data_IF_706031088314
#
_entry.id   IF_706031088314
#
_cell.length_a   1.000
_cell.length_b   1.000
_cell.length_c   1.000
_cell.angle_alpha   90.00
_cell.angle_beta   90.00
_cell.angle_gamma   90.00
#
_symmetry.space_group_name_H-M   'P 1'
#
loop_
_entity.id
_entity.type
_entity.pdbx_description
1 polymer ?
#
# COMPACT_ATOMS: atom_id res chain seq x y z
N UNK A 1 38.02 -22.55 -24.23
CA UNK A 1 38.70 -21.68 -23.94
C UNK A 1 40.05 -22.05 -23.26
N UNK A 2 40.13 -23.03 -22.78
CA UNK A 2 41.09 -24.36 -22.52
C UNK A 2 42.54 -24.11 -23.67
N UNK A 3 42.54 -24.31 -24.55
CA UNK A 3 43.15 -24.10 -25.69
C UNK A 3 43.94 -22.95 -25.91
N UNK A 4 43.60 -21.72 -25.27
CA UNK A 4 43.69 -20.34 -25.48
C UNK A 4 45.52 -19.90 -24.53
N UNK A 5 45.58 -20.92 -23.41
CA UNK A 5 46.54 -20.58 -22.70
C UNK A 5 47.41 -22.02 -22.50
N UNK A 6 48.42 -22.08 -22.45
CA UNK A 6 49.52 -23.88 -21.87
C UNK A 6 49.65 -23.62 -20.54
N UNK A 7 50.20 -21.92 -20.18
CA UNK A 7 50.17 -22.16 -18.85
C UNK A 7 48.94 -21.19 -18.24
N UNK A 8 48.15 -21.99 -17.21
CA UNK A 8 47.23 -21.46 -16.88
C UNK A 8 47.52 -20.44 -15.23
N UNK A 9 48.93 -20.86 -15.15
CA UNK A 9 49.09 -20.57 -13.51
C UNK A 9 49.75 -18.83 -13.84
N UNK A 10 50.24 -19.07 -15.10
CA UNK A 10 51.36 -17.60 -15.60
C UNK A 10 49.84 -16.54 -15.55
N UNK A 11 48.69 -16.71 -16.60
CA UNK A 11 47.58 -16.08 -17.02
C UNK A 11 46.97 -15.81 -15.78
N UNK A 12 46.62 -16.69 -15.01
CA UNK A 12 45.96 -16.26 -14.03
C UNK A 12 46.40 -15.12 -12.83
N UNK A 13 48.10 -15.41 -12.84
CA UNK A 13 48.84 -14.92 -11.79
C UNK A 13 48.75 -12.75 -12.35
N UNK A 14 48.85 -12.99 -13.98
CA UNK A 14 49.05 -11.64 -14.72
C UNK A 14 47.40 -11.19 -14.64
N UNK A 15 46.79 -11.37 -14.00
CA UNK A 15 45.25 -11.19 -14.20
C UNK A 15 44.50 -10.93 -12.89
N UNK A 16 45.27 -10.68 -11.81
CA UNK A 16 44.34 -11.48 -10.45
C UNK A 16 45.52 -10.58 -9.54
N UNK A 17 46.70 -10.75 -9.84
CA UNK A 17 47.18 -10.11 -8.38
C UNK A 17 46.87 -8.45 -8.86
N UNK A 18 46.47 -7.88 -7.46
CA UNK A 18 46.39 -6.35 -7.43
C UNK A 18 44.82 -6.40 -7.79
N UNK A 19 43.95 -7.12 -8.41
CA UNK A 19 42.76 -7.59 -8.58
C UNK A 19 41.56 -7.10 -7.29
N UNK A 20 40.70 -6.49 -7.56
CA UNK A 20 39.49 -6.32 -6.88
C UNK A 20 38.83 -7.84 -6.56
N UNK A 21 38.44 -8.17 -5.36
CA UNK A 21 37.92 -9.38 -5.22
C UNK A 21 36.62 -8.99 -4.06
N UNK A 22 36.04 -10.07 -4.18
CA UNK A 22 34.59 -9.95 -2.47
C UNK A 22 35.89 -10.00 -0.95
N UNK A 23 35.12 -9.11 -0.91
CA UNK A 23 35.39 -9.83 1.17
C UNK A 23 35.59 -11.39 1.76
N UNK A 24 36.29 -11.95 2.44
CA UNK A 24 36.05 -13.29 2.73
C UNK A 24 34.22 -13.12 3.39
N UNK A 25 34.15 -11.97 4.40
CA UNK A 25 32.56 -12.13 4.96
C UNK A 25 31.58 -11.85 4.16
N UNK A 26 31.94 -11.54 3.14
CA UNK A 26 30.19 -10.85 1.93
C UNK A 26 28.92 -11.90 2.06
N UNK A 27 29.17 -13.37 2.30
CA UNK A 27 28.03 -14.15 2.11
C UNK A 27 27.21 -14.32 3.45
N UNK A 28 28.39 -13.88 4.45
CA UNK A 28 27.54 -13.96 5.70
C UNK A 28 26.88 -12.46 6.00
N UNK A 29 26.94 -11.19 5.12
CA UNK A 29 26.75 -10.45 5.12
C UNK A 29 25.43 -10.04 4.25
N UNK A 30 25.30 -10.76 3.08
CA UNK A 30 23.86 -11.26 2.87
C UNK A 30 22.93 -11.66 3.57
N UNK A 31 23.45 -13.21 3.94
CA UNK A 31 22.95 -14.24 4.78
C UNK A 31 22.21 -12.85 5.65
N UNK A 32 22.90 -12.84 6.89
CA UNK A 32 23.03 -11.52 7.93
C UNK A 32 21.43 -10.42 7.52
N UNK A 33 21.84 -9.97 6.39
CA UNK A 33 20.58 -8.60 5.63
C UNK A 33 19.47 -9.45 5.32
N UNK A 34 19.06 -10.50 5.06
CA UNK A 34 17.94 -11.30 4.76
C UNK A 34 17.14 -11.70 5.46
N UNK A 35 17.52 -11.83 6.86
CA UNK A 35 17.14 -12.01 8.20
C UNK A 35 15.81 -10.85 8.55
N UNK A 36 14.49 -11.41 8.16
CA UNK A 36 13.55 -10.01 8.93
C UNK A 36 13.49 -10.26 9.92
N UNK A 37 12.93 -8.87 10.78
CA UNK A 37 12.89 -8.84 12.37
C UNK A 37 11.60 -9.27 13.23
N UNK A 38 10.96 -9.84 12.10
CA UNK A 38 9.45 -10.60 12.63
C UNK A 38 9.61 -11.78 12.51
N UNK A 39 9.25 -12.78 12.94
CA UNK A 39 8.65 -14.38 12.89
C UNK A 39 7.20 -14.57 12.51
N UNK A 40 6.69 -15.57 11.59
CA UNK A 40 5.23 -15.85 11.70
C UNK A 40 4.87 -16.48 12.69
N UNK A 41 3.43 -15.91 13.09
CA UNK A 41 2.89 -16.02 14.08
C UNK A 41 3.09 -14.73 15.49
N UNK A 42 3.59 -13.65 14.91
CA UNK A 42 3.38 -12.55 16.08
C UNK A 42 2.04 -11.82 15.39
N UNK A 43 1.22 -11.27 16.61
CA UNK A 43 0.39 -10.30 16.21
C UNK A 43 1.19 -8.61 16.31
N UNK A 44 0.05 -8.45 15.74
CA UNK A 44 0.67 -6.93 15.62
C UNK A 44 -0.89 -5.67 15.14
N UNK A 45 -0.74 -4.24 15.39
CA UNK A 45 -1.80 -3.61 14.81
C UNK A 45 -1.57 -3.22 13.73
N UNK A 46 -2.18 -2.70 12.63
CA UNK A 46 -2.02 -2.51 11.41
C UNK A 46 -3.77 -1.78 10.60
N UNK A 47 -3.17 -0.99 9.74
CA UNK A 47 -5.03 0.19 9.12
C UNK A 47 -5.55 -1.43 8.43
N UNK A 48 -6.75 -0.90 9.11
CA UNK A 48 -8.18 -1.65 8.35
C UNK A 48 -8.01 -0.95 7.02
N UNK A 49 -7.78 -2.08 6.10
CA UNK A 49 -8.18 -1.57 4.78
C UNK A 49 -9.31 -1.52 4.13
N UNK A 50 -10.16 -1.86 4.83
CA UNK A 50 -11.84 -1.55 4.74
C UNK A 50 -12.46 -0.69 5.52
N UNK A 51 -11.06 0.04 6.03
CA UNK A 51 -12.14 1.65 7.12
C UNK A 51 -10.63 2.17 7.34
N UNK A 52 -10.14 2.76 6.48
CA UNK A 52 -8.43 3.15 6.80
C UNK A 52 -8.37 4.70 8.18
N UNK A 53 -9.76 4.79 8.85
CA UNK A 53 -9.47 5.52 10.05
C UNK A 53 -9.52 4.35 11.29
N UNK A 54 -9.19 3.39 11.08
CA UNK A 54 -9.20 2.39 12.41
C UNK A 54 -8.12 1.55 12.10
N UNK A 55 -6.95 1.03 13.28
CA UNK A 55 -6.11 -0.07 13.00
C UNK A 55 -7.21 -1.14 13.50
N UNK A 56 -6.38 -2.28 13.28
CA UNK A 56 -6.97 -3.52 13.52
C UNK A 56 -6.06 -4.74 13.93
N UNK A 57 -6.39 -5.85 15.01
CA UNK A 57 -5.22 -6.78 15.21
C UNK A 57 -5.07 -7.71 13.98
N UNK A 58 -3.82 -7.73 13.20
CA UNK A 58 -3.16 -8.90 12.25
C UNK A 58 -2.28 -9.81 13.06
N UNK A 59 -2.05 -10.98 12.43
CA UNK A 59 -1.09 -11.71 12.41
C UNK A 59 0.01 -11.81 11.19
N UNK A 60 0.90 -12.17 11.69
CA UNK A 60 1.92 -12.27 10.17
C UNK A 60 1.71 -13.78 9.89
N UNK A 61 1.32 -14.16 8.76
CA UNK A 61 1.53 -15.65 8.15
C UNK A 61 2.33 -16.03 7.70
N UNK A 62 2.74 -14.95 7.11
CA UNK A 62 4.29 -15.20 5.89
C UNK A 62 5.44 -14.13 5.95
N UNK A 63 6.57 -14.61 5.54
CA UNK A 63 7.51 -13.10 5.39
C UNK A 63 8.35 -13.75 3.94
N UNK A 64 8.64 -12.86 3.17
CA UNK A 64 9.11 -13.00 2.12
C UNK A 64 9.87 -11.82 1.91
N UNK A 65 11.70 -11.97 1.67
CA UNK A 65 12.66 -10.82 2.04
C UNK A 65 12.14 -9.99 2.53
N UNK A 66 11.28 -9.82 3.95
CA UNK A 66 11.18 -8.77 4.81
C UNK A 66 9.75 -8.16 4.73
N UNK A 67 9.55 -8.95 3.61
CA UNK A 67 7.43 -8.31 2.80
C UNK A 67 7.22 -9.20 4.03
N UNK A 68 6.18 -8.81 4.70
CA UNK A 68 5.30 -9.23 6.13
C UNK A 68 3.90 -9.61 4.99
N UNK A 69 3.34 -10.68 5.16
CA UNK A 69 2.05 -11.28 5.06
C UNK A 69 1.16 -11.15 6.32
N UNK A 70 0.28 -10.19 6.16
CA UNK A 70 -1.11 -10.10 7.36
C UNK A 70 -2.49 -10.66 7.34
N UNK A 71 -2.99 -11.18 7.96
CA UNK A 71 -4.27 -11.46 8.20
C UNK A 71 -4.99 -11.07 9.21
N UNK A 72 -5.67 -10.18 9.27
CA UNK A 72 -7.02 -9.39 10.52
C UNK A 72 -7.55 -10.55 11.43
N UNK A 73 -7.30 -10.62 12.90
CA UNK A 73 -8.07 -11.93 13.29
C UNK A 73 -9.23 -12.12 13.20
N UNK A 74 -10.20 -11.44 12.83
CA UNK A 74 -11.58 -11.84 12.19
C UNK A 74 -11.78 -11.92 11.11
N UNK A 75 -10.89 -12.00 10.14
CA UNK A 75 -10.36 -12.00 8.60
C UNK A 75 -11.55 -13.23 8.60
N UNK A 76 -12.25 -13.16 7.45
CA UNK A 76 -13.26 -14.25 6.56
C UNK A 76 -12.34 -15.43 5.79
N UNK A 77 -12.75 -16.79 5.76
CA UNK A 77 -11.83 -17.61 5.13
C UNK A 77 -11.38 -17.35 3.96
N UNK A 78 -12.08 -16.68 2.91
CA UNK A 78 -11.66 -16.08 1.69
C UNK A 78 -11.14 -14.64 1.36
N UNK A 79 -10.63 -13.87 2.17
CA UNK A 79 -9.68 -12.84 2.33
C UNK A 79 -8.88 -13.48 2.43
N UNK A 80 -7.24 -12.60 1.74
CA UNK A 80 -6.06 -12.95 1.36
C UNK A 80 -5.65 -12.02 2.22
N UNK A 81 -5.75 -11.13 3.35
CA UNK A 81 -4.99 -10.55 4.15
C UNK A 81 -4.34 -9.46 3.12
N UNK A 82 -3.49 -8.94 3.73
CA UNK A 82 -2.21 -7.98 2.91
C UNK A 82 -0.69 -8.05 3.02
N UNK A 83 -0.03 -7.33 2.34
CA UNK A 83 1.15 -7.58 2.04
C UNK A 83 1.97 -6.31 2.79
N UNK A 84 2.68 -5.85 3.35
CA UNK A 84 3.74 -4.69 3.79
C UNK A 84 4.85 -4.99 3.97
N UNK A 85 6.24 -3.90 3.75
CA UNK A 85 7.26 -4.15 3.96
C UNK A 85 7.48 -4.08 5.95
N UNK A 86 8.35 -4.83 6.73
CA UNK A 86 8.91 -4.53 8.20
C UNK A 86 8.96 -2.99 8.82
N UNK A 87 9.14 -2.27 7.80
CA UNK A 87 9.64 -1.26 8.15
C UNK A 87 8.42 -0.17 7.44
N UNK A 88 7.02 -0.61 7.06
CA UNK A 88 6.06 -0.03 6.41
C UNK A 88 5.53 1.12 7.72
N UNK A 89 5.13 2.20 7.34
CA UNK A 89 4.35 3.32 8.81
C UNK A 89 2.77 2.41 9.16
N UNK A 90 2.23 1.31 8.29
CA UNK A 90 1.07 0.98 8.07
C UNK A 90 1.30 -0.06 9.80
N UNK A 91 2.08 -0.62 9.83
CA UNK A 91 2.41 -1.81 11.15
C UNK A 91 2.49 -0.72 12.62
N UNK A 92 1.91 -1.37 13.51
CA UNK A 92 2.50 -0.55 15.00
C UNK A 92 2.55 -1.65 15.69
N UNK A 93 3.44 -1.58 16.87
CA UNK A 93 3.33 -2.80 17.79
C UNK A 93 2.05 -2.51 18.73
N UNK A 94 1.63 -3.75 20.12
CA UNK A 94 0.66 -4.36 20.60
C UNK A 94 0.51 -3.39 21.32
N UNK A 95 -0.90 -2.62 20.95
CA UNK A 95 -1.00 -1.41 22.55
C UNK A 95 -0.74 0.17 21.96
N UNK A 96 -0.26 0.37 20.61
CA UNK A 96 0.02 1.14 20.13
C UNK A 96 -0.97 2.33 19.99
N UNK A 97 -2.29 1.70 19.31
CA UNK A 97 -3.55 2.25 19.15
C UNK A 97 -3.68 3.14 20.93
N UNK A 98 -4.07 2.14 21.39
CA UNK A 98 -4.24 2.46 22.68
C UNK A 98 -3.51 3.84 23.40
N UNK A 99 -1.59 3.34 23.27
CA UNK A 99 -1.03 4.45 23.34
C UNK A 99 -0.98 5.95 22.78
N UNK A 100 -1.68 5.73 21.63
CA UNK A 100 -1.57 7.03 20.75
C UNK A 100 -2.82 7.62 21.12
N UNK A 101 -4.22 7.07 20.74
CA UNK A 101 -5.65 7.55 21.20
C UNK A 101 -5.82 7.00 19.88
N UNK A 102 -5.95 6.31 18.79
CA UNK A 102 -6.19 6.15 17.84
C UNK A 102 -7.31 4.72 17.64
N UNK A 103 -8.71 4.15 17.19
CA UNK A 103 -9.22 4.02 17.59
C UNK A 103 -9.10 2.49 16.85
N UNK A 104 -9.17 1.31 17.47
CA UNK A 104 -9.20 -0.49 16.52
C UNK A 104 -10.06 -1.37 16.99
N UNK A 105 -10.32 -1.76 15.76
CA UNK A 105 -10.78 -2.83 15.94
C UNK A 105 -9.68 -4.54 16.46
N UNK A 106 -11.10 -4.95 17.53
CA UNK A 106 -9.83 -5.92 18.45
C UNK A 106 -10.84 -6.96 18.53
N UNK A 107 -10.42 -8.47 19.57
CA UNK A 107 -11.18 -8.81 20.60
C UNK A 107 -11.22 -8.13 21.55
N UNK A 108 -12.25 -8.36 22.25
CA UNK A 108 -12.60 -7.68 23.84
C UNK A 108 -11.09 -7.96 24.47
N UNK A 109 -10.73 -9.80 24.92
CA UNK A 109 -9.71 -9.81 25.44
C UNK A 109 -8.21 -9.57 24.70
N UNK A 110 -8.25 -9.11 23.81
CA UNK A 110 -6.96 -8.58 23.26
C UNK A 110 -7.03 -7.06 23.78
N UNK A 111 -8.17 -6.19 24.44
CA UNK A 111 -8.70 -5.12 24.95
C UNK A 111 -8.33 -5.14 26.46
N UNK A 112 -8.32 -5.71 26.78
CA UNK A 112 -8.21 -6.01 28.60
C UNK A 112 -7.11 -6.19 28.71
N UNK A 113 -5.76 -7.18 27.56
CA UNK A 113 -4.30 -7.34 27.54
C UNK A 113 -3.96 -6.00 27.71
N UNK A 114 -4.54 -5.31 26.52
CA UNK A 114 -3.75 -3.86 26.97
C UNK A 114 -3.98 -2.76 27.32
N UNK A 115 -5.22 -3.11 28.16
CA UNK A 115 -5.46 -2.62 29.62
C UNK A 115 -4.61 -2.71 31.00
N UNK A 116 -4.06 -3.81 30.88
CA UNK A 116 -3.22 -4.60 31.80
C UNK A 116 -2.01 -4.78 31.46
N UNK A 117 -1.43 -4.29 30.58
CA UNK A 117 -0.11 -4.48 30.07
C UNK A 117 0.20 -5.58 29.88
N UNK A 118 -0.69 -6.65 29.66
CA UNK A 118 -0.66 -7.98 29.81
C UNK A 118 -0.15 -8.87 28.42
N UNK A 119 1.36 -8.81 27.80
CA UNK A 119 1.93 -8.76 27.17
C UNK A 119 2.01 -10.30 27.04
N UNK A 120 2.28 -10.95 25.59
CA UNK A 120 2.09 -12.38 25.17
C UNK A 120 3.98 -12.51 24.27
N UNK A 121 4.31 -14.18 24.61
CA UNK A 121 5.54 -13.89 23.62
C UNK A 121 4.75 -13.85 21.84
N UNK A 122 4.01 -14.15 22.15
CA UNK A 122 3.01 -13.78 20.06
C UNK A 122 2.84 -12.17 20.32
N UNK A 123 3.12 -11.02 20.77
CA UNK A 123 2.89 -10.08 20.63
C UNK A 123 4.25 -9.48 20.08
N UNK A 124 3.72 -8.46 18.91
CA UNK A 124 5.22 -7.53 18.44
C UNK A 124 5.09 -5.99 19.29
N UNK A 125 6.58 -5.91 20.10
CA UNK A 125 6.54 -5.16 21.23
C UNK A 125 7.80 -3.82 20.38
N UNK A 126 7.80 -2.86 21.02
CA UNK A 126 8.45 -1.81 19.97
C UNK A 126 9.67 -1.73 19.42
N UNK A 127 10.14 -2.77 19.83
CA UNK A 127 11.67 -3.64 19.18
C UNK A 127 12.01 -4.01 17.88
N UNK A 128 10.64 -4.36 17.49
CA UNK A 128 10.46 -4.79 16.12
C UNK A 128 10.18 -3.73 15.35
N UNK A 129 9.82 -2.35 15.61
CA UNK A 129 9.63 -1.45 14.57
C UNK A 129 10.68 -0.86 14.64
N UNK A 130 10.45 0.66 13.26
CA UNK A 130 10.72 1.44 13.41
C UNK A 130 10.62 2.51 14.24
N UNK A 131 11.16 3.16 15.11
CA UNK A 131 10.54 4.60 15.64
C UNK A 131 10.88 5.93 14.61
N UNK A 132 9.84 6.62 14.33
CA UNK A 132 9.92 7.85 13.63
C UNK A 132 10.77 9.05 14.48
N UNK A 133 11.50 9.59 13.54
CA UNK A 133 12.43 10.82 14.08
C UNK A 133 11.63 11.71 14.47
N UNK A 134 11.86 12.27 15.42
CA UNK A 134 11.10 13.58 16.75
C UNK A 134 11.43 14.38 15.69
N UNK A 135 10.33 15.39 15.68
CA UNK A 135 10.39 16.58 15.09
C UNK A 135 11.46 18.09 15.66
N UNK A 136 12.16 18.36 14.48
CA UNK A 136 13.11 19.48 14.62
C UNK A 136 13.00 20.55 15.23
N UNK A 137 11.56 20.60 15.41
CA UNK A 137 10.68 21.98 16.18
C UNK A 137 9.94 21.40 17.17
N UNK A 138 10.01 21.67 18.40
CA UNK A 138 9.28 21.35 19.75
C UNK A 138 8.23 22.58 20.24
N UNK A 139 8.28 23.63 19.59
CA UNK A 139 7.76 24.70 20.06
C UNK A 139 6.63 25.09 19.40
N UNK A 140 6.45 24.34 17.98
CA UNK A 140 4.79 24.60 17.09
C UNK A 140 4.38 22.62 16.70
N UNK A 141 3.16 22.95 17.15
CA UNK A 141 2.50 21.52 16.62
C UNK A 141 1.48 21.26 16.10
N UNK A 142 1.34 20.29 15.11
CA UNK A 142 -0.29 20.20 14.29
C UNK A 142 -1.51 20.73 14.92
N UNK A 143 -1.95 21.19 14.39
CA UNK A 143 -3.73 21.87 15.49
C UNK A 143 -4.94 21.42 14.31
N UNK A 144 -5.90 21.00 14.90
CA UNK A 144 -6.97 20.72 14.26
C UNK A 144 -7.90 22.02 13.16
N UNK A 145 -8.14 21.65 11.70
CA UNK A 145 -8.79 22.61 10.55
C UNK A 145 -7.68 23.03 10.09
N UNK A 146 -6.05 22.84 10.61
CA UNK A 146 -4.99 23.33 9.59
C UNK A 146 -4.91 22.41 8.51
N UNK A 147 -4.91 23.06 6.90
CA UNK A 147 -4.85 22.58 5.90
C UNK A 147 -3.44 22.49 5.26
N UNK A 148 -3.25 21.16 4.76
CA UNK A 148 -2.05 21.03 3.71
C UNK A 148 -2.09 20.28 2.62
N UNK A 149 -1.26 19.46 2.19
CA UNK A 149 -1.00 18.77 1.21
C UNK A 149 -0.94 17.51 1.47
N UNK A 150 -0.98 16.25 1.24
CA UNK A 150 -0.94 15.04 1.57
C UNK A 150 -0.58 13.60 0.00
N UNK A 151 -0.24 13.10 0.09
CA UNK A 151 -0.57 11.64 -1.17
C UNK A 151 -2.06 11.24 -0.39
N UNK A 152 -2.66 11.05 -1.48
CA UNK A 152 -4.03 10.32 -1.48
C UNK A 152 -3.95 8.74 -0.54
N UNK A 153 -3.88 8.21 0.30
CA UNK A 153 -3.66 6.67 0.51
C UNK A 153 -4.45 5.92 -0.12
N UNK A 154 -5.53 6.22 -1.13
CA UNK A 154 -6.45 5.50 -1.49
C UNK A 154 -6.08 5.65 -3.28
N UNK A 155 -5.04 6.87 -3.39
CA UNK A 155 -5.10 6.87 -4.67
C UNK A 155 -3.36 7.51 -4.65
N UNK A 156 -2.53 6.76 -4.59
CA UNK A 156 -0.85 7.21 -4.49
C UNK A 156 -0.25 7.47 -5.77
N UNK A 157 -1.17 8.03 -6.88
CA UNK A 157 -0.59 8.92 -7.95
C UNK A 157 -0.88 10.07 -7.64
N UNK A 158 -1.77 10.46 -7.06
CA UNK A 158 -2.00 12.23 -6.42
C UNK A 158 -1.47 12.54 -5.17
N UNK A 159 -1.33 14.00 -5.07
CA UNK A 159 -1.06 14.73 -4.09
C UNK A 159 -2.24 14.90 -4.28
N UNK A 160 -2.81 15.74 -2.51
CA UNK A 160 -4.20 16.42 -3.03
C UNK A 160 -4.45 17.54 -1.69
N UNK A 161 -5.08 18.38 -1.64
CA UNK A 161 -5.48 19.27 -0.62
C UNK A 161 -5.73 18.38 0.39
N UNK A 162 -5.89 18.52 1.97
CA UNK A 162 -6.22 17.74 3.18
C UNK A 162 -6.24 18.43 4.40
N UNK A 163 -6.78 18.07 4.93
CA UNK A 163 -6.85 19.13 6.38
C UNK A 163 -6.92 18.13 7.52
N UNK A 164 -5.84 18.49 9.01
CA UNK A 164 -5.85 18.01 9.98
C UNK A 164 -7.34 17.90 10.63
N UNK A 165 -7.29 16.83 11.07
CA UNK A 165 -9.60 16.40 11.47
C UNK A 165 -9.14 16.10 13.32
N UNK A 166 -8.19 15.59 13.30
CA UNK A 166 -7.72 14.95 15.09
C UNK A 166 -5.96 15.28 15.37
N UNK A 167 -5.89 15.59 16.23
CA UNK A 167 -4.17 15.27 16.85
C UNK A 167 -4.36 14.47 17.74
N UNK A 168 -3.16 13.55 17.66
CA UNK A 168 -3.14 12.46 18.50
C UNK A 168 -2.16 12.43 19.42
N UNK A 169 -1.56 11.75 20.05
CA UNK A 169 -0.19 11.81 20.93
C UNK A 169 1.08 11.09 19.92
N UNK A 170 2.05 11.06 20.55
CA UNK A 170 3.15 10.29 19.82
C UNK A 170 3.47 11.14 18.47
N UNK A 171 3.13 12.78 18.33
CA UNK A 171 3.31 13.27 17.01
C UNK A 171 2.54 12.77 15.90
N UNK A 172 1.19 11.84 16.07
CA UNK A 172 0.58 11.10 14.98
C UNK A 172 -0.40 12.49 14.62
N UNK A 173 -1.29 12.48 13.47
CA UNK A 173 -2.29 13.32 12.94
C UNK A 173 -3.34 12.20 12.39
N UNK A 174 -5.09 12.87 12.57
CA UNK A 174 -5.29 12.08 11.60
C UNK A 174 -5.65 13.19 10.48
N UNK A 175 -5.79 12.99 9.26
CA UNK A 175 -6.20 13.92 7.96
C UNK A 175 -7.30 13.18 7.51
N UNK A 176 -7.86 14.25 6.60
CA UNK A 176 -8.74 13.66 5.69
C UNK A 176 -7.98 14.75 4.35
N UNK A 177 -8.50 13.81 3.47
CA UNK A 177 -8.33 14.28 1.89
C UNK A 177 -9.64 15.15 1.33
N UNK A 178 -9.44 16.01 1.08
CA UNK A 178 -10.76 17.13 0.65
C UNK A 178 -11.07 16.85 -0.27
N UNK A 179 -10.64 16.44 -1.35
CA UNK A 179 -11.22 15.93 -2.50
C UNK A 179 -12.47 14.40 -2.31
N UNK A 180 -12.82 14.00 -1.55
CA UNK A 180 -13.58 12.83 -1.24
C UNK A 180 -14.97 13.64 -0.68
N UNK A 181 -15.55 12.55 -1.01
CA UNK A 181 -17.28 13.34 -0.43
C UNK A 181 -17.36 13.20 0.83
N UNK A 182 -18.10 14.13 1.42
CA UNK A 182 -18.18 14.63 2.74
C UNK A 182 -19.05 13.11 3.62
N UNK A 183 -17.82 12.39 4.49
CA UNK A 183 -18.80 12.14 5.51
C UNK A 183 -18.51 12.13 6.68
N UNK A 184 -19.42 11.80 6.86
CA UNK A 184 -19.73 12.66 8.65
C UNK A 184 -19.10 11.58 9.92
N UNK A 185 -18.58 10.09 9.32
CA UNK A 185 -18.67 8.82 10.05
C UNK A 185 -17.44 9.02 10.32
N UNK A 186 -16.01 9.74 9.35
CA UNK A 186 -14.92 10.12 10.00
C UNK A 186 -14.37 8.36 9.32
N UNK A 187 -14.75 7.65 8.40
CA UNK A 187 -14.26 6.46 8.38
C UNK A 187 -12.58 6.69 7.03
N UNK A 188 -13.33 7.70 6.33
CA UNK A 188 -12.32 8.23 5.26
C UNK A 188 -10.91 9.35 5.50
N UNK A 189 -11.10 9.46 7.13
CA UNK A 189 -9.68 9.76 7.85
C UNK A 189 -8.41 9.12 7.84
N UNK A 190 -7.36 9.14 7.60
CA UNK A 190 -6.05 8.39 7.88
C UNK A 190 -4.87 8.96 8.43
N UNK A 191 -4.34 8.40 9.10
CA UNK A 191 -3.40 7.75 10.22
C UNK A 191 -2.10 8.42 9.73
N UNK A 192 -1.36 10.02 9.63
CA UNK A 192 0.29 9.89 9.60
C UNK A 192 1.11 10.39 11.07
N UNK A 193 2.45 10.05 11.02
CA UNK A 193 3.08 10.57 11.80
C UNK A 193 3.66 12.22 11.08
N UNK A 194 4.14 13.26 12.37
CA UNK A 194 3.99 14.50 11.91
C UNK A 194 5.58 14.59 10.97
N UNK A 195 5.92 13.33 11.00
CA UNK A 195 7.82 13.50 10.49
C UNK A 195 7.37 12.88 8.94
N UNK A 196 6.06 12.59 8.88
CA UNK A 196 5.90 11.39 7.56
C UNK A 196 6.07 12.32 6.14
N UNK A 197 7.24 11.52 5.37
CA UNK A 197 7.37 12.53 3.84
C UNK A 197 6.33 12.50 3.50
N UNK A 198 5.22 11.77 3.33
CA UNK A 198 4.02 11.63 3.05
C UNK A 198 3.01 12.87 2.83
N UNK A 199 3.75 14.47 3.65
CA UNK A 199 2.76 15.41 4.12
C UNK A 199 4.03 16.49 3.80
N UNK A 200 2.99 17.29 3.25
CA UNK A 200 3.42 18.43 2.96
C UNK A 200 3.03 19.96 2.96
N UNK A 201 3.43 21.16 3.28
CA UNK A 201 3.05 22.38 3.12
C UNK A 201 2.11 22.82 1.90
N UNK A 202 1.23 23.48 2.36
CA UNK A 202 0.30 24.21 1.21
C UNK A 202 1.34 24.74 0.47
N UNK A 203 1.06 24.66 -1.11
CA UNK A 203 1.49 25.10 -2.41
C UNK A 203 3.03 24.68 -2.81
N UNK A 204 3.14 23.23 -1.83
CA UNK A 204 4.69 22.27 -1.97
C UNK A 204 4.41 21.85 -3.93
N UNK A 205 2.73 22.01 -3.82
CA UNK A 205 2.60 21.30 -5.66
C UNK A 205 2.80 22.10 -6.65
N UNK A 206 2.60 23.65 -6.40
CA UNK A 206 2.36 24.76 -7.15
C UNK A 206 3.94 24.84 -7.39
N UNK A 207 5.39 25.07 -6.67
CA UNK A 207 6.34 25.51 -6.34
C UNK A 207 7.42 24.76 -6.85
N UNK A 208 7.00 23.16 -6.90
CA UNK A 208 7.12 22.05 -7.57
C UNK A 208 6.84 21.31 -8.71
N UNK A 209 5.68 22.10 -8.93
CA UNK A 209 5.16 21.82 -10.97
C UNK A 209 4.39 20.86 -10.49
N UNK A 210 4.03 19.87 -9.77
CA UNK A 210 3.17 18.97 -9.70
C UNK A 210 2.31 18.74 -10.11
N UNK A 211 0.68 18.63 -10.38
CA UNK A 211 -0.56 18.69 -10.73
C UNK A 211 -1.13 18.34 -9.30
N UNK A 212 -2.08 19.71 -8.50
CA UNK A 212 -2.58 19.52 -7.42
C UNK A 212 -3.75 18.72 -7.45
N UNK A 213 -4.30 17.66 -6.65
CA UNK A 213 -5.93 17.56 -6.93
C UNK A 213 -6.72 18.04 -5.91
N UNK A 214 -7.51 19.06 -6.42
CA UNK A 214 -8.37 20.28 -5.63
C UNK A 214 -9.44 19.42 -4.69
N UNK A 215 -9.68 20.38 -3.59
CA UNK A 215 -10.96 19.83 -2.82
C UNK A 215 -11.90 19.43 -3.72
N UNK A 216 -13.17 18.64 -3.28
CA UNK A 216 -14.67 18.51 -3.87
C UNK A 216 -15.27 19.89 -4.82
N UNK A 217 -15.37 19.71 -5.99
CA UNK A 217 -15.97 20.62 -6.47
C UNK A 217 -15.42 21.97 -6.79
N UNK A 218 -14.44 21.84 -6.96
CA UNK A 218 -13.12 22.67 -7.43
C UNK A 218 -12.57 22.49 -8.80
N UNK A 219 -12.47 23.42 -9.75
CA UNK A 219 -11.88 22.85 -11.46
C UNK A 219 -9.87 23.02 -10.54
N UNK A 220 -9.34 21.45 -11.00
CA UNK A 220 -7.90 21.86 -11.19
C UNK A 220 -7.23 23.14 -11.74
N UNK A 221 -7.58 23.86 -12.91
CA UNK A 221 -7.52 24.79 -13.57
C UNK A 221 -7.65 26.16 -12.94
N UNK A 222 -8.12 26.15 -12.21
CA UNK A 222 -9.16 27.33 -11.27
C UNK A 222 -8.90 27.58 -9.68
N UNK A 223 -8.60 26.63 -9.22
CA UNK A 223 -7.80 26.11 -7.65
C UNK A 223 -6.52 26.88 -7.64
N UNK A 224 -7.41 28.07 -5.97
CA UNK A 224 -6.46 29.01 -5.65
C UNK A 224 -6.17 28.52 -4.23
N UNK A 225 -5.22 28.49 -3.85
CA UNK A 225 -4.75 28.30 -2.00
C UNK A 225 -5.36 29.69 -1.24
N UNK A 226 -5.14 30.42 -1.56
CA UNK A 226 -5.87 31.97 -1.05
C UNK A 226 -7.40 32.17 -1.75
N UNK A 227 -7.47 31.87 -1.51
CA UNK A 227 -9.35 31.47 -2.45
C UNK A 227 -9.82 30.45 -1.63
N UNK A 228 -9.22 29.57 -1.08
CA UNK A 228 -9.79 28.28 -0.91
C UNK A 228 -9.65 28.37 0.86
N UNK A 229 -8.64 29.19 1.56
CA UNK A 229 -8.72 29.42 3.13
C UNK A 229 -9.56 30.56 3.49
N UNK A 230 -9.88 31.64 2.48
CA UNK A 230 -10.30 32.50 2.62
C UNK A 230 -12.14 32.17 2.75
N UNK A 231 -12.39 31.39 1.47
CA UNK A 231 -13.98 30.52 1.97
C UNK A 231 -13.96 29.62 2.48
N UNK A 232 -13.06 29.10 3.12
CA UNK A 232 -13.59 27.67 4.28
C UNK A 232 -13.14 28.94 5.83
N UNK A 233 -12.41 30.05 5.86
CA UNK A 233 -12.31 30.71 7.17
C UNK A 233 -11.02 29.43 7.75
N UNK A 234 -9.96 29.04 7.23
CA UNK A 234 -9.38 27.62 7.88
C UNK A 234 -7.67 28.26 7.48
N UNK A 235 -6.69 28.17 7.72
CA UNK A 235 -5.36 28.34 8.22
C UNK A 235 -4.55 27.15 7.10
N UNK A 236 -3.04 27.47 6.95
CA UNK A 236 -2.17 26.55 6.65
C UNK A 236 -1.55 26.00 7.26
N UNK A 237 -0.85 24.41 7.98
CA UNK A 237 -0.55 24.29 8.57
C UNK A 237 1.32 24.62 8.32
N UNK A 238 1.88 25.63 9.93
CA UNK A 238 3.25 26.10 9.80
C UNK A 238 4.34 25.49 8.44
N UNK A 239 5.01 26.19 7.69
CA UNK A 239 5.89 25.48 6.94
C UNK A 239 7.49 24.96 8.15
N UNK A 240 7.00 25.52 9.35
CA UNK A 240 8.44 24.70 10.15
C UNK A 240 8.54 23.57 10.42
N UNK A 241 6.77 22.58 10.44
CA UNK A 241 6.67 21.47 10.67
C UNK A 241 7.03 20.45 9.55
N UNK A 242 7.04 20.70 8.33
CA UNK A 242 7.22 20.23 7.40
C UNK A 242 9.30 20.19 7.45
N UNK A 243 9.75 20.44 7.77
CA UNK A 243 11.28 21.07 8.01
C UNK A 243 11.81 19.13 7.78
N UNK A 244 12.32 19.12 6.60
CA UNK A 244 12.68 17.53 6.46
C UNK A 244 13.97 17.70 5.58
N UNK A 245 15.55 16.35 6.04
CA UNK A 245 16.06 16.59 5.70
C UNK A 245 15.91 15.86 3.58
N UNK A 246 16.64 16.46 2.86
CA UNK A 246 16.64 15.80 1.60
C UNK A 246 18.20 15.03 1.56
N UNK A 247 18.08 13.42 1.52
CA UNK A 247 19.41 13.04 1.23
C UNK A 247 20.01 12.69 0.19
N UNK A 248 21.34 12.62 -0.05
CA UNK A 248 22.11 12.35 -0.90
C UNK A 248 21.70 10.98 -1.22
N UNK A 249 20.69 10.66 -2.24
CA UNK A 249 20.20 9.31 -2.25
C UNK A 249 20.55 8.73 -3.47
N UNK A 250 20.93 9.20 -4.62
CA UNK A 250 21.59 9.53 -5.37
C UNK A 250 20.72 8.34 -6.95
N UNK A 251 19.27 8.55 -6.37
CA UNK A 251 18.34 7.93 -7.82
C UNK A 251 18.34 9.15 -8.82
N UNK A 252 18.19 9.39 -10.07
CA UNK A 252 17.64 9.95 -10.69
C UNK A 252 17.06 9.35 -11.87
N UNK A 253 15.93 10.32 -12.59
CA UNK A 253 15.39 9.98 -13.28
C UNK A 253 16.25 9.38 -15.25
N UNK A 254 14.47 7.91 -15.09
CA UNK A 254 15.32 7.05 -16.27
C UNK A 254 15.74 5.72 -15.08
N UNK A 255 16.41 5.78 -14.13
CA UNK A 255 16.93 4.68 -13.14
C UNK A 255 15.61 3.61 -13.44
N UNK A 256 15.98 2.07 -13.57
CA UNK A 256 15.11 0.83 -13.15
C UNK A 256 15.22 0.72 -11.74
N UNK A 257 14.11 0.21 -11.67
CA UNK A 257 14.21 -0.45 -10.04
C UNK A 257 13.18 -1.84 -9.97
N UNK A 258 12.84 -2.68 -9.01
CA UNK A 258 11.47 -3.37 -8.89
C UNK A 258 10.92 -2.33 -7.20
N UNK A 259 9.76 -2.53 -7.96
CA UNK A 259 8.91 -1.54 -6.63
C UNK A 259 7.28 -2.40 -6.95
N UNK A 260 7.04 -2.36 -5.61
CA UNK A 260 5.73 -2.54 -4.96
C UNK A 260 4.64 -1.59 -5.38
N UNK A 261 3.61 -2.56 -6.27
CA UNK A 261 2.25 -1.49 -6.39
C UNK A 261 1.39 -1.76 -5.14
N UNK A 262 1.49 -0.31 -4.75
CA UNK A 262 0.83 0.14 -3.14
C UNK A 262 -0.78 -0.29 -3.41
N UNK A 263 -1.44 -0.31 -4.82
CA UNK A 263 -2.40 -0.52 -4.71
C UNK A 263 -3.08 -1.93 -4.79
N UNK A 264 -1.96 -2.86 -5.37
CA UNK A 264 -2.08 -4.30 -4.83
C UNK A 264 -0.84 -4.93 -4.37
N UNK A 265 -0.49 -4.58 -2.67
CA UNK A 265 0.94 -4.93 -2.17
C UNK A 265 1.44 -6.12 -2.53
N UNK A 266 0.03 -7.23 -3.05
CA UNK A 266 1.42 -8.58 -3.46
C UNK A 266 1.90 -8.48 -4.93
N UNK A 267 2.10 -7.40 -5.51
CA UNK A 267 2.80 -7.31 -6.94
C UNK A 267 4.09 -7.10 -6.20
N UNK A 268 4.80 -7.23 -7.15
CA UNK A 268 6.24 -6.56 -7.08
C UNK A 268 6.80 -5.98 -8.87
N UNK A 269 7.01 -4.78 -9.21
CA UNK A 269 6.75 -4.61 -10.79
C UNK A 269 8.16 -4.20 -11.35
N UNK A 270 8.53 -4.61 -12.19
CA UNK A 270 9.85 -3.89 -13.16
C UNK A 270 8.98 -2.03 -13.15
N UNK A 271 9.59 -0.62 -12.64
CA UNK A 271 9.36 0.26 -12.28
C UNK A 271 10.55 0.93 -12.78
N UNK A 272 10.34 2.38 -12.79
CA UNK A 272 11.18 3.52 -13.47
C UNK A 272 11.06 4.83 -12.53
N UNK A 273 12.21 5.01 -11.91
CA UNK A 273 12.21 6.75 -12.06
C UNK A 273 11.89 8.01 -12.78
N UNK A 274 10.35 8.26 -12.55
CA UNK A 274 10.16 8.90 -14.33
C UNK A 274 10.17 10.39 -13.49
N UNK A 275 10.34 11.27 -11.62
CA UNK A 275 10.27 11.73 -11.73
C UNK A 275 11.45 12.18 -10.46
N UNK A 276 11.93 13.24 -9.92
CA UNK A 276 12.57 13.17 -8.42
C UNK A 276 12.68 14.93 -8.16
N UNK A 277 12.13 15.45 -6.76
CA UNK A 277 11.50 16.57 -6.00
C UNK A 277 11.76 16.04 -4.86
N UNK A 278 13.34 16.74 -5.04
CA UNK A 278 13.75 16.55 -3.58
C UNK A 278 13.81 15.42 -3.09
N UNK A 279 13.62 14.73 -1.88
CA UNK A 279 13.01 13.36 -1.77
C UNK A 279 12.37 12.34 -2.35
N UNK A 280 10.87 13.20 -2.93
CA UNK A 280 10.37 12.95 -3.09
C UNK A 280 10.46 12.02 -5.06
N UNK A 281 10.10 11.12 -4.89
CA UNK A 281 10.49 10.35 -6.51
C UNK A 281 8.97 10.01 -7.31
N UNK A 282 8.09 10.25 -8.49
CA UNK A 282 7.85 9.63 -9.29
C UNK A 282 7.67 8.12 -9.67
N UNK A 283 7.39 7.06 -9.51
CA UNK A 283 7.71 5.87 -9.77
C UNK A 283 6.63 5.04 -11.10
N UNK A 284 7.40 4.91 -12.27
CA UNK A 284 6.03 4.80 -13.24
C UNK A 284 6.48 3.01 -13.26
N UNK A 285 5.48 2.53 -13.66
CA UNK A 285 5.40 0.97 -14.08
C UNK A 285 5.39 0.31 -15.13
N UNK A 286 6.82 0.25 -15.88
CA UNK A 286 7.14 -0.09 -17.10
C UNK A 286 5.70 -1.19 -17.80
N UNK A 287 5.52 0.00 -19.20
CA UNK A 287 4.34 -0.57 -19.93
C UNK A 287 2.47 -0.22 -19.85
N UNK A 288 2.46 0.07 -18.44
CA UNK A 288 0.98 0.43 -18.03
C UNK A 288 0.63 2.20 -18.51
N UNK A 289 -0.09 2.74 -18.26
CA UNK A 289 -0.40 4.44 -18.44
C UNK A 289 0.06 4.79 -17.28
N UNK A 290 0.16 6.41 -17.66
CA UNK A 290 1.15 7.44 -16.70
C UNK A 290 0.51 7.47 -15.36
N UNK A 291 -0.94 7.05 -15.43
CA UNK A 291 -1.91 7.62 -14.68
C UNK A 291 -2.10 6.63 -13.31
N UNK A 292 -1.26 5.74 -13.70
CA UNK A 292 -0.39 4.41 -12.55
C UNK A 292 0.64 4.62 -11.86
N UNK A 293 1.58 5.37 -12.48
CA UNK A 293 2.51 6.41 -11.46
C UNK A 293 2.38 6.17 -9.90
N UNK A 294 3.23 5.89 -9.35
CA UNK A 294 3.18 6.11 -8.06
C UNK A 294 4.21 7.57 -6.75
N UNK A 295 4.03 7.89 -6.13
CA UNK A 295 4.70 8.99 -5.59
C UNK A 295 5.09 8.27 -4.09
N UNK A 296 6.36 7.82 -4.29
CA UNK A 296 7.00 7.22 -3.22
C UNK A 296 8.21 8.38 -2.84
N UNK A 297 8.46 8.13 -1.21
CA UNK A 297 10.27 8.80 -0.83
C UNK A 297 10.79 8.03 -1.19
N UNK A 298 12.27 8.58 -0.98
CA UNK A 298 13.29 7.83 -1.42
C UNK A 298 13.98 6.78 -0.71
N UNK A 299 13.24 7.00 0.67
CA UNK A 299 13.79 5.76 1.51
C UNK A 299 12.68 5.11 1.67
N UNK A 300 11.29 4.81 1.03
CA UNK A 300 10.58 3.83 1.51
C UNK A 300 10.88 2.62 1.15
N UNK A 301 10.04 1.54 1.84
CA UNK A 301 10.51 0.40 2.15
C UNK A 301 9.86 -0.75 0.75
N UNK A 302 9.01 0.13 0.11
CA UNK A 302 8.65 -0.78 -0.92
C UNK A 302 8.99 -0.71 -2.54
N UNK A 303 10.49 0.48 -2.93
CA UNK A 303 11.08 0.15 -3.46
C UNK A 303 12.91 -0.27 -3.21
N UNK A 304 12.75 -1.90 -4.52
CA UNK A 304 14.25 -2.37 -4.60
C UNK A 304 14.93 -2.11 -5.55
N UNK A 305 16.60 -2.47 -5.12
CA UNK A 305 17.39 -2.29 -6.41
C UNK A 305 17.18 -3.75 -7.39
N UNK A 306 17.76 -3.79 -8.86
CA UNK A 306 17.10 -4.67 -9.33
C UNK A 306 17.87 -6.37 -8.95
N UNK A 307 17.08 -7.11 -9.44
CA UNK A 307 17.55 -8.49 -9.35
C UNK A 307 17.39 -8.65 -7.52
N UNK A 308 16.54 -7.83 -6.96
CA UNK A 308 16.22 -8.33 -6.03
C UNK A 308 15.26 -9.15 -5.25
N UNK A 309 13.86 -9.60 -6.01
CA UNK A 309 12.61 -10.46 -5.97
C UNK A 309 13.56 -11.33 -6.87
N UNK A 310 14.15 -11.73 -7.28
CA UNK A 310 15.00 -12.87 -7.57
C UNK A 310 15.89 -13.54 -6.24
N UNK A 311 16.70 -12.26 -6.08
CA UNK A 311 17.42 -12.83 -4.52
C UNK A 311 17.00 -13.40 -3.27
N UNK A 312 15.41 -12.95 -3.40
CA UNK A 312 14.80 -13.06 -2.55
C UNK A 312 13.43 -14.12 -2.57
N UNK A 313 13.24 -14.91 -3.61
CA UNK A 313 12.02 -15.92 -4.26
C UNK A 313 11.01 -15.15 -4.41
N UNK A 314 10.66 -13.77 -4.71
CA UNK A 314 9.54 -13.05 -4.61
C UNK A 314 9.28 -12.96 -6.60
N UNK A 315 8.43 -13.42 -7.06
CA UNK A 315 7.26 -12.63 -7.89
C UNK A 315 7.74 -11.37 -8.61
N UNK A 316 8.64 -11.14 -9.69
CA UNK A 316 8.36 -10.11 -10.44
C UNK A 316 7.36 -9.71 -11.31
N UNK A 317 6.58 -9.04 -11.49
CA UNK A 317 6.05 -9.04 -12.67
C UNK A 317 6.87 -7.98 -13.71
N UNK A 318 6.79 -8.06 -14.63
CA UNK A 318 7.20 -8.46 -15.88
C UNK A 318 6.56 -6.98 -17.19
N UNK A 319 6.79 -5.94 -18.03
CA UNK A 319 6.08 -4.99 -17.97
C UNK A 319 5.28 -5.84 -18.89
N UNK A 320 3.96 -5.09 -19.25
CA UNK A 320 2.87 -5.19 -19.69
C UNK A 320 2.74 -5.43 -21.29
N UNK A 321 3.11 -6.56 -22.09
CA UNK A 321 2.90 -6.42 -23.42
C UNK A 321 2.12 -5.48 -24.28
N UNK A 322 2.39 -4.69 -25.15
CA UNK A 322 1.71 -4.06 -26.15
C UNK A 322 0.43 -4.70 -26.99
N UNK A 323 -0.09 -4.60 -26.10
CA UNK A 323 -1.77 -5.25 -27.08
C UNK A 323 -1.59 -5.11 -28.25
N UNK A 324 -1.68 -5.92 -29.19
CA UNK A 324 -1.63 -5.68 -30.77
C UNK A 324 -2.74 -5.61 -30.93
N UNK A 325 -4.15 -4.66 -30.88
CA UNK A 325 -5.33 -4.04 -31.54
C UNK A 325 -5.60 -4.68 -32.94
N UNK A 326 -5.75 -6.26 -32.96
CA UNK A 326 -5.42 -6.70 -34.78
C UNK A 326 -6.54 -6.04 -35.09
N UNK A 327 -6.55 -5.28 -35.99
CA UNK A 327 -7.44 -4.00 -36.93
C UNK A 327 -8.08 -5.22 -37.52
N UNK A 328 -9.27 -5.87 -37.50
CA UNK A 328 -10.33 -6.61 -38.42
C UNK A 328 -10.84 -6.05 -39.34
N UNK A 329 -9.95 -5.18 -40.50
CA UNK A 329 -10.48 -4.69 -41.69
C UNK A 329 -10.81 -5.43 -42.82
N UNK A 330 -12.08 -5.97 -43.06
CA UNK A 330 -12.52 -6.97 -43.64
C UNK A 330 -12.55 -6.82 -44.98
N UNK A 331 -11.58 -6.61 -45.98
CA UNK A 331 -11.32 -6.66 -47.29
C UNK A 331 -11.88 -7.88 -47.94
N UNK A 332 -12.94 -7.73 -48.85
CA UNK A 332 -13.82 -8.93 -50.27
C UNK A 332 -12.80 -9.04 -51.01
N UNK A 333 -12.43 -10.68 -51.00
CA UNK A 333 -12.48 -11.28 -52.37
C UNK A 333 -12.90 -12.43 -52.66
N UNK A 334 -12.78 -13.09 -53.62
CA UNK A 334 -14.34 -13.51 -54.13
C UNK A 334 -13.72 -15.39 -54.07
N UNK A 335 -14.82 -16.02 -54.33
CA UNK A 335 -15.10 -17.50 -54.11
C UNK A 335 -14.62 -18.45 -54.91
N UNK A 336 -14.07 -19.49 -55.38
CA UNK A 336 -13.26 -19.87 -55.95
C UNK A 336 -13.15 -21.74 -55.87
N UNK A 337 -14.53 -22.39 -56.28
CA UNK A 337 -14.38 -23.87 -56.71
C UNK A 337 -14.18 -25.11 -55.41
N UNK A 338 -14.54 -26.33 -55.71
CA UNK A 338 -15.04 -27.46 -54.54
C UNK A 338 -13.71 -28.21 -55.14
N UNK A 339 -13.70 -28.83 -53.65
CA UNK A 339 -13.05 -30.65 -53.92
C UNK A 339 -13.33 -31.59 -52.68
N UNK A 340 -14.09 -32.51 -52.63
CA UNK A 340 -14.11 -33.42 -51.61
C UNK A 340 -13.46 -34.33 -51.37
N UNK A 341 -12.43 -35.14 -50.41
CA UNK A 341 -11.93 -36.77 -50.37
C UNK A 341 -13.24 -37.70 -49.97
N UNK A 342 -13.06 -38.92 -50.22
CA UNK A 342 -14.18 -39.61 -50.24
C UNK A 342 -13.60 -40.58 -48.68
N UNK A 343 -14.42 -41.34 -48.24
CA UNK A 343 -14.31 -42.70 -47.19
C UNK A 343 -14.49 -43.86 -47.46
N UNK A 344 -13.28 -45.25 -47.55
CA UNK A 344 -13.31 -46.37 -47.66
C UNK A 344 -11.70 -46.59 -47.27
N UNK A 345 -11.46 -47.89 -47.07
CA UNK A 345 -12.35 -49.11 -45.61
C UNK A 345 -11.39 -50.02 -45.35
N UNK A 346 -12.06 -49.76 -43.80
CA UNK A 346 -11.43 -51.32 -42.81
C UNK A 346 -10.84 -52.65 -43.10
N UNK A 347 -9.54 -52.94 -42.79
CA UNK A 347 -9.39 -54.61 -42.75
C UNK A 347 -8.22 -54.79 -41.03
N UNK A 348 -8.68 -55.81 -40.22
CA UNK A 348 -9.16 -56.97 -40.00
C UNK A 348 -8.37 -57.89 -39.28
N UNK A 349 -9.08 -58.15 -37.92
CA UNK A 349 -8.43 -59.30 -37.16
C UNK A 349 -7.43 -59.26 -36.61
N UNK A 350 -7.43 -59.39 -35.07
CA UNK A 350 -8.55 -60.59 -34.46
C UNK A 350 -8.20 -60.27 -32.81
N UNK A 351 -9.29 -61.40 -32.25
CA UNK A 351 -9.21 -61.45 -30.63
C UNK A 351 -9.11 -63.18 -30.18
N UNK A 352 -8.96 -63.31 -29.15
CA UNK A 352 -9.47 -63.71 -28.22
C UNK A 352 -8.89 -62.94 -26.84
N UNK A 353 -9.61 -63.05 -25.61
CA UNK A 353 -10.61 -63.21 -24.54
C UNK A 353 -9.48 -63.54 -23.28
N UNK A 354 -10.46 -63.79 -22.27
CA UNK A 354 -11.46 -63.25 -21.60
C UNK A 354 -10.92 -63.32 -19.77
N UNK A 355 -11.91 -63.34 -18.75
CA UNK A 355 -13.35 -63.32 -18.61
C UNK A 355 -13.85 -62.37 -17.21
N UNK A 356 -14.50 -61.21 -17.10
CA UNK A 356 -15.04 -60.42 -16.17
C UNK A 356 -14.54 -60.34 -15.19
N UNK A 357 -15.15 -59.84 -14.32
CA UNK A 357 -16.81 -59.46 -13.69
C UNK A 357 -17.05 -58.38 -12.68
N UNK A 358 -17.83 -57.52 -12.97
CA UNK A 358 -19.32 -57.03 -11.59
C UNK A 358 -18.37 -55.63 -10.87
N UNK A 359 -19.19 -54.62 -10.41
CA UNK A 359 -20.45 -54.79 -10.40
C UNK A 359 -20.89 -53.49 -10.12
N UNK A 360 -22.08 -52.84 -10.30
CA UNK A 360 -22.72 -51.38 -10.20
C UNK A 360 -23.58 -51.68 -9.07
N UNK A 361 -24.72 -50.81 -9.08
CA UNK A 361 -25.02 -48.95 -9.21
C UNK A 361 -25.14 -48.67 -8.06
N UNK A 362 -25.92 -46.76 -8.35
CA UNK A 362 -26.24 -45.98 -9.06
C UNK A 362 -27.12 -44.93 -8.44
N UNK A 363 -27.15 -43.88 -8.86
CA UNK A 363 -28.27 -42.36 -9.60
C UNK A 363 -29.22 -42.35 -7.60
N UNK A 364 -29.44 -41.51 -7.60
CA UNK A 364 -29.65 -40.21 -8.85
C UNK A 364 -30.13 -38.56 -8.06
N UNK A 365 -30.13 -37.75 -8.72
CA UNK A 365 -30.99 -36.60 -9.41
C UNK A 365 -31.65 -36.66 -7.98
N UNK A 366 -32.18 -35.21 -7.34
CA UNK A 366 -32.28 -33.88 -7.93
C UNK A 366 -32.69 -32.53 -7.17
N UNK A 367 -32.85 -31.01 -7.93
CA UNK A 367 -32.83 -29.92 -6.98
C UNK A 367 -34.50 -29.46 -7.11
N UNK A 368 -34.87 -28.73 -6.42
CA UNK A 368 -36.22 -27.71 -6.22
C UNK A 368 -35.60 -26.81 -5.46
N UNK A 369 -36.56 -25.45 -5.51
CA UNK A 369 -37.23 -24.05 -4.86
C UNK A 369 -36.18 -23.53 -3.82
N UNK A 370 -35.89 -22.39 -3.04
CA UNK A 370 -36.76 -21.16 -3.82
C UNK A 370 -37.76 -20.57 -2.45
N UNK A 371 -37.71 -20.14 -1.58
CA UNK A 371 -38.79 -18.89 -1.24
C UNK A 371 -38.31 -17.55 -1.01
N UNK A 372 -39.66 -16.56 -1.04
CA UNK A 372 -38.97 -15.48 -0.97
C UNK A 372 -40.09 -14.97 0.52
N UNK A 373 -40.08 -13.26 0.31
CA UNK A 373 -40.61 -12.22 1.34
C UNK A 373 -40.39 -12.45 2.99
N UNK A 374 -40.36 -11.50 3.84
CA UNK A 374 -41.32 -10.09 3.71
C UNK A 374 -40.65 -9.00 4.80
N UNK A 375 -40.09 -8.68 5.01
CA UNK A 375 -40.24 -6.97 4.90
C UNK A 375 -41.80 -6.10 5.40
N UNK A 376 -41.17 -4.44 5.76
CA UNK A 376 -41.60 -3.74 6.23
C UNK A 376 -42.53 -3.28 8.21
N UNK A 377 -42.23 -1.97 8.25
CA UNK A 377 -42.62 -1.59 9.91
C UNK A 377 -42.35 -1.35 10.68
N UNK A 378 -41.22 -0.56 11.33
CA UNK A 378 -41.69 1.02 11.32
C UNK A 378 -42.59 0.86 12.92
N UNK A 379 -41.84 1.95 14.14
CA UNK A 379 -43.00 2.94 14.94
C UNK A 379 -41.67 4.08 15.91
N UNK A 380 -41.74 5.05 15.76
CA UNK A 380 -41.35 6.26 16.38
C UNK A 380 -42.47 6.64 16.83
N UNK A 381 -43.42 7.51 17.98
CA UNK A 381 -41.95 8.36 18.91
C UNK A 381 -42.13 9.12 20.18
N UNK A 382 -41.57 10.04 20.42
CA UNK A 382 -41.80 10.94 21.37
C UNK A 382 -41.29 10.71 23.08
N UNK A 383 -41.06 11.87 23.40
CA UNK A 383 -40.46 13.41 22.69
C UNK A 383 -40.43 14.46 24.20
N UNK A 384 -40.31 15.23 23.62
CA UNK A 384 -40.07 16.79 24.29
C UNK A 384 -39.41 17.77 25.19
N UNK A 385 -38.72 18.72 25.30
CA UNK A 385 -38.31 19.75 26.17
C UNK A 385 -37.26 19.25 27.37
N UNK A 386 -36.39 20.21 28.10
CA UNK A 386 -36.85 21.82 27.91
C UNK A 386 -35.96 23.08 28.14
N UNK A 387 -35.58 24.44 27.50
CA UNK A 387 -35.32 25.32 28.08
C UNK A 387 -34.51 25.40 29.06
N UNK A 388 -33.42 25.98 29.23
CA UNK A 388 -33.74 27.51 28.87
C UNK A 388 -31.76 28.03 29.28
N UNK A 389 -31.51 29.62 28.92
CA UNK A 389 -30.94 30.49 29.79
C UNK A 389 -29.00 30.48 29.96
N UNK A 390 -28.19 31.47 30.11
CA UNK A 390 -28.59 32.54 29.54
C UNK A 390 -27.11 33.45 29.55
N UNK A 391 -27.68 34.58 28.56
CA UNK A 391 -26.06 35.46 28.40
C UNK A 391 -24.99 35.71 30.26
N UNK A 392 -23.55 36.03 29.45
CA UNK A 392 -23.11 37.57 29.77
C UNK A 392 -21.63 37.30 29.56
N UNK A 393 -21.42 38.22 28.64
CA UNK A 393 -19.76 38.93 28.56
C UNK A 393 -20.37 40.33 28.83
N UNK A 394 -19.30 41.11 29.05
CA UNK A 394 -17.86 40.95 28.90
C UNK A 394 -17.11 41.58 30.57
N UNK A 395 -15.75 41.84 30.08
CA UNK A 395 -14.63 42.93 30.25
C UNK A 395 -13.54 42.96 29.70
N UNK A 396 -13.48 44.46 29.09
CA UNK A 396 -11.62 44.65 28.65
C UNK A 396 -10.62 44.88 29.69
N UNK A 397 -9.59 44.33 29.55
CA UNK A 397 -8.19 45.02 30.23
C UNK A 397 -6.88 45.04 29.60
N UNK A 398 -6.48 46.24 28.89
CA UNK A 398 -5.43 46.18 28.87
C UNK A 398 -4.26 46.47 30.02
N UNK A 399 -3.20 46.12 30.14
CA UNK A 399 -1.98 47.11 31.21
C UNK A 399 -0.51 46.74 31.09
N UNK A 400 0.37 47.37 29.99
CA UNK A 400 1.68 47.14 30.17
C UNK A 400 2.04 45.48 29.88
#
# INVERSE_FOLDING_TARGET
>A
IEDKYKDWKEFLVKRLTGARTLPSNFQNKIADSLVSRFRCGLNLEVVDKNRISQMKVATIEKIVGKRLHVRYYNADPDDNGFWCHEDSPLIHPVGWARRVGQVIDAPDGYLERCDEAAWSEYDATDEYFHTPPPLVCTDVSFQEGMKLEAIDPLNLSAICVATVMKVLREDYIMIRIDSYDEDASGADWFCYHASSPCIFPAGFCDVNSIPLTPPKGYDPSEFDWARYLNESNLTTAPLVLFNREIPAHGFVVGMRLEAADLMDPRLVCVGTVSRVVGRLLKVHFDGWEEEYDQWLDCESPDMYPVGWCHLVGHKLEGPRAPTTKASSAAGKTPKGVKKKPRRRHKKGKGSPGSVASKKSPGSTNAATARNDTANTLCSSPSGMSSTSGTENDPYCGQVK
#
